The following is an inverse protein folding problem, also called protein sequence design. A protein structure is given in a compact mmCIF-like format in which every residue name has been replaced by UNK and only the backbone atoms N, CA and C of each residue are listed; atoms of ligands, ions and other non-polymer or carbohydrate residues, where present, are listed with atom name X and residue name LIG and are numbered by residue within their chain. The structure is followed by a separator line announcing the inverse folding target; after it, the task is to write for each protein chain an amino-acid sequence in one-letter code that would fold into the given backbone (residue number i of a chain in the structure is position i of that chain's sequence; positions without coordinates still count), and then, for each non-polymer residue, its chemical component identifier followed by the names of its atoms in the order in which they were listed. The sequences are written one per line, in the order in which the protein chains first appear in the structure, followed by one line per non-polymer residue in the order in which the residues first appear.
data_IF_099196966256
#
_entry.id   IF_099196966256
#
_cell.length_a   1.000
_cell.length_b   1.000
_cell.length_c   1.000
_cell.angle_alpha   90.00
_cell.angle_beta   90.00
_cell.angle_gamma   90.00
#
_symmetry.space_group_name_H-M   'P 1'
#
loop_
_entity.id
_entity.type
_entity.pdbx_description
1 polymer ?
#
# COMPACT_ATOMS: atom_id res chain seq x y z
N UNK A 1 19.14 42.27 16.64
CA UNK A 1 18.39 41.71 17.73
C UNK A 1 18.33 40.16 17.37
N UNK A 2 18.83 39.24 18.26
CA UNK A 2 18.99 37.85 17.94
C UNK A 2 17.55 37.39 18.09
N UNK A 3 17.41 36.56 16.68
CA UNK A 3 16.19 35.95 16.88
C UNK A 3 16.23 34.58 17.33
N UNK A 4 15.34 34.66 18.50
CA UNK A 4 15.26 33.37 19.50
C UNK A 4 14.94 32.18 18.63
N UNK A 5 15.22 31.14 18.21
CA UNK A 5 14.95 29.74 17.84
C UNK A 5 13.66 29.33 18.92
N UNK A 6 12.67 29.05 18.61
CA UNK A 6 11.72 28.46 19.29
C UNK A 6 11.70 26.83 18.91
N UNK A 7 11.97 26.36 19.74
CA UNK A 7 12.42 24.92 20.20
C UNK A 7 10.54 24.67 20.41
N UNK A 8 9.73 24.78 19.47
CA UNK A 8 8.74 24.02 19.09
C UNK A 8 9.23 22.66 18.69
N UNK A 9 9.63 22.17 19.68
CA UNK A 9 9.86 20.64 19.29
C UNK A 9 8.73 19.87 19.96
N UNK A 10 8.00 19.00 18.97
CA UNK A 10 7.13 17.89 19.43
C UNK A 10 7.28 17.63 20.51
N UNK A 11 6.47 17.73 21.61
CA UNK A 11 6.60 17.51 22.88
C UNK A 11 6.71 15.98 23.15
N UNK A 12 8.26 15.41 23.49
CA UNK A 12 8.67 14.13 23.20
C UNK A 12 7.07 13.37 24.04
N UNK A 13 6.38 12.40 22.99
CA UNK A 13 5.68 11.67 23.08
C UNK A 13 6.10 10.63 23.95
N UNK A 14 5.50 10.67 24.89
CA UNK A 14 5.89 8.93 25.93
C UNK A 14 5.93 7.73 25.35
N UNK A 15 7.53 6.93 25.10
CA UNK A 15 7.52 6.18 24.67
C UNK A 15 5.94 4.97 24.77
N UNK A 16 5.29 4.89 23.89
CA UNK A 16 4.00 4.04 23.70
C UNK A 16 4.11 2.48 24.23
N UNK A 17 4.07 1.82 25.40
CA UNK A 17 4.61 0.70 25.93
C UNK A 17 4.54 -0.39 24.56
N UNK A 18 5.57 -0.94 24.66
CA UNK A 18 5.93 -2.02 23.45
C UNK A 18 5.00 -3.06 23.35
N UNK A 19 4.20 -2.71 22.42
CA UNK A 19 2.92 -4.05 22.32
C UNK A 19 3.64 -4.79 21.10
N UNK A 20 3.78 -6.24 21.73
CA UNK A 20 4.28 -7.58 20.96
C UNK A 20 2.81 -7.41 20.39
N UNK A 21 3.34 -8.15 18.83
CA UNK A 21 2.28 -8.17 18.47
C UNK A 21 2.00 -9.53 17.91
N UNK A 22 0.44 -9.44 18.19
CA UNK A 22 -0.17 -10.91 17.72
C UNK A 22 -0.09 -11.35 16.15
N UNK A 23 -0.86 -12.19 15.96
CA UNK A 23 -0.55 -13.02 14.67
C UNK A 23 -1.41 -11.85 13.57
N UNK A 24 -2.58 -11.37 14.36
CA UNK A 24 -3.48 -11.14 13.41
C UNK A 24 -2.83 -9.06 13.36
N UNK A 25 -2.59 -8.80 14.33
CA UNK A 25 -1.74 -7.31 14.09
C UNK A 25 -0.45 -7.45 13.05
N UNK A 26 0.03 -8.60 13.55
CA UNK A 26 1.55 -9.04 12.44
C UNK A 26 1.41 -8.61 10.99
N UNK A 27 0.13 -9.58 10.45
CA UNK A 27 -0.19 -9.73 9.21
C UNK A 27 -0.37 -8.67 8.89
N UNK A 28 -1.64 -7.79 9.52
CA UNK A 28 -2.30 -6.56 8.79
C UNK A 28 -1.30 -5.63 8.41
N UNK A 29 -0.32 -5.31 10.08
CA UNK A 29 0.76 -4.58 9.40
C UNK A 29 1.96 -4.58 8.10
N UNK A 30 2.20 -6.19 8.04
CA UNK A 30 2.96 -6.51 6.88
C UNK A 30 1.91 -6.45 5.67
N UNK A 31 0.79 -6.12 5.53
CA UNK A 31 -0.09 -5.85 4.72
C UNK A 31 -0.11 -4.37 3.75
N UNK A 32 -0.42 -3.85 5.22
CA UNK A 32 0.04 -2.25 5.12
C UNK A 32 1.03 -1.78 4.95
N UNK A 33 2.33 -2.08 5.03
CA UNK A 33 3.53 -1.96 5.18
C UNK A 33 4.37 -2.65 3.51
N UNK A 34 4.44 -3.81 3.28
CA UNK A 34 4.53 -4.55 2.26
C UNK A 34 3.56 -5.35 1.21
N UNK A 35 2.68 -4.65 1.41
CA UNK A 35 1.56 -5.17 0.45
C UNK A 35 1.73 -6.70 0.42
N UNK A 36 1.55 -7.81 1.13
CA UNK A 36 1.54 -9.09 1.53
C UNK A 36 1.85 -9.64 2.79
N UNK A 37 1.07 -10.67 3.24
CA UNK A 37 1.30 -11.21 5.01
C UNK A 37 2.79 -11.91 4.95
N UNK A 38 3.43 -11.91 6.14
CA UNK A 38 4.60 -12.10 6.37
C UNK A 38 5.13 -13.68 5.89
N UNK A 39 6.03 -14.01 5.48
CA UNK A 39 6.85 -15.30 5.15
C UNK A 39 6.60 -16.37 6.60
N UNK A 40 6.72 -17.61 6.65
CA UNK A 40 6.88 -18.02 7.62
C UNK A 40 7.74 -17.92 8.89
N UNK A 41 9.35 -17.47 8.17
CA UNK A 41 10.39 -16.94 9.15
C UNK A 41 9.97 -15.91 9.46
N UNK A 42 10.04 -14.85 9.04
CA UNK A 42 9.54 -13.02 9.70
C UNK A 42 7.94 -13.52 10.09
N UNK A 43 7.30 -14.30 10.35
CA UNK A 43 6.50 -14.39 11.17
C UNK A 43 7.16 -15.17 12.74
N UNK A 44 7.98 -15.90 12.63
CA UNK A 44 8.80 -16.24 13.77
C UNK A 44 9.65 -15.17 14.45
N UNK A 45 10.86 -14.69 13.33
CA UNK A 45 11.30 -13.61 14.08
C UNK A 45 10.16 -12.49 14.93
N UNK A 46 9.72 -12.08 14.21
CA UNK A 46 8.60 -10.75 14.50
C UNK A 46 7.41 -11.11 15.79
N UNK A 47 7.07 -12.29 15.68
CA UNK A 47 6.00 -12.82 17.06
C UNK A 47 6.15 -12.20 18.16
N UNK A 48 7.48 -12.28 18.44
CA UNK A 48 8.14 -12.02 19.81
C UNK A 48 8.63 -10.48 19.89
N UNK A 49 8.56 -9.47 19.11
CA UNK A 49 9.19 -8.41 18.92
C UNK A 49 8.25 -7.24 19.09
N UNK A 50 8.76 -5.81 19.81
CA UNK A 50 7.92 -5.00 19.79
C UNK A 50 7.11 -4.28 18.05
N UNK A 51 5.80 -4.18 18.33
CA UNK A 51 5.92 -3.04 16.67
C UNK A 51 6.57 -2.21 16.71
N UNK A 52 7.30 -0.88 17.18
CA UNK A 52 7.95 -0.02 17.00
C UNK A 52 9.27 -0.99 16.17
N UNK A 53 10.04 -1.59 16.45
CA UNK A 53 11.31 -2.15 16.49
C UNK A 53 10.94 -2.84 14.37
N UNK A 54 9.51 -2.78 14.35
CA UNK A 54 9.30 -3.86 13.19
C UNK A 54 8.85 -2.29 12.07
N UNK A 55 8.09 -1.83 12.77
CA UNK A 55 8.18 -0.30 12.03
C UNK A 55 9.11 0.64 11.41
N UNK A 56 10.04 0.21 12.27
CA UNK A 56 11.54 1.52 12.06
C UNK A 56 12.50 0.69 11.00
N UNK A 57 12.43 -1.05 11.37
CA UNK A 57 13.13 -1.81 10.60
C UNK A 57 12.46 -2.02 9.01
N UNK A 58 10.84 -2.38 8.89
CA UNK A 58 10.64 -2.22 7.65
C UNK A 58 10.64 -0.78 6.77
N UNK A 59 10.31 0.21 7.41
CA UNK A 59 10.46 1.79 6.68
C UNK A 59 11.68 2.18 6.42
N UNK A 60 12.83 1.04 6.75
CA UNK A 60 14.27 1.39 6.34
C UNK A 60 14.37 0.49 5.04
N UNK A 61 13.67 -0.12 4.71
CA UNK A 61 13.64 -1.53 3.43
C UNK A 61 13.61 -0.85 2.23
N UNK A 62 14.04 -1.23 1.32
CA UNK A 62 13.90 -1.35 0.07
C UNK A 62 12.39 -1.21 -0.26
N UNK A 63 12.13 -2.76 0.15
CA UNK A 63 10.67 -3.49 -0.24
C UNK A 63 9.42 -2.74 0.59
N UNK A 64 9.77 -1.73 1.09
CA UNK A 64 8.61 -1.20 1.65
C UNK A 64 8.13 -0.12 1.18
N UNK A 65 9.43 0.99 0.68
CA UNK A 65 9.23 1.80 -0.51
C UNK A 65 8.81 1.11 -2.23
N UNK A 66 9.26 -0.25 -2.05
CA UNK A 66 8.91 -0.85 -3.68
C UNK A 66 7.19 -0.85 -3.26
N UNK A 67 6.86 -1.30 -2.40
CA UNK A 67 5.10 -1.27 -2.41
C UNK A 67 4.59 0.13 -1.90
N UNK A 68 5.17 1.56 -1.53
CA UNK A 68 4.86 2.50 -1.73
C UNK A 68 4.38 2.90 -3.28
N UNK A 69 5.87 2.52 -4.01
CA UNK A 69 6.12 3.07 -5.48
C UNK A 69 4.78 2.36 -5.83
N UNK A 70 4.78 0.86 -5.92
CA UNK A 70 3.80 0.05 -6.43
C UNK A 70 1.85 1.15 -6.33
N UNK A 71 1.85 1.87 -5.13
CA UNK A 71 0.84 2.45 -4.22
C UNK A 71 0.43 3.75 -5.21
N UNK A 72 1.50 4.34 -5.31
CA UNK A 72 1.49 5.81 -6.24
C UNK A 72 1.41 5.58 -7.60
N UNK A 73 1.87 4.82 -8.51
CA UNK A 73 1.78 3.68 -9.85
C UNK A 73 0.42 3.45 -9.84
N UNK A 74 -0.13 2.79 -9.26
CA UNK A 74 -1.78 2.80 -9.06
C UNK A 74 -2.73 3.56 -8.91
N UNK A 75 -2.50 4.63 -8.12
CA UNK A 75 -3.27 6.33 -8.08
C UNK A 75 -3.24 6.56 -9.70
N UNK A 76 -2.04 6.88 -10.05
CA UNK A 76 -1.83 7.33 -11.09
C UNK A 76 -1.94 6.03 -12.39
N UNK A 77 -2.68 5.27 -11.71
CA UNK A 77 -3.44 4.66 -13.51
C UNK A 77 -2.20 3.91 -14.19
N UNK A 78 -1.01 4.19 -14.10
CA UNK A 78 0.67 3.82 -14.26
C UNK A 78 1.12 2.24 -14.41
N UNK A 79 0.30 1.37 -14.25
CA UNK A 79 -0.30 0.08 -14.22
C UNK A 79 0.11 -0.82 -15.55
N UNK A 80 0.51 -1.84 -16.03
CA UNK A 80 0.69 -2.52 -17.03
C UNK A 80 0.92 -2.21 -17.93
N UNK A 81 0.40 -1.94 -19.29
CA UNK A 81 1.33 -0.97 -20.57
C UNK A 81 1.75 0.61 -20.41
N UNK A 82 1.26 1.33 -19.22
CA UNK A 82 1.70 2.25 -18.67
C UNK A 82 2.77 2.16 -17.51
N UNK A 83 2.97 1.53 -17.29
CA UNK A 83 4.48 1.15 -15.89
C UNK A 83 5.46 1.72 -16.22
N UNK A 84 5.81 2.67 -15.92
CA UNK A 84 7.56 2.86 -16.17
C UNK A 84 8.53 1.69 -16.16
N UNK A 85 9.54 1.76 -16.94
CA UNK A 85 10.31 1.07 -16.68
C UNK A 85 11.98 1.63 -16.43
N UNK A 86 12.04 2.76 -16.57
CA UNK A 86 12.89 3.58 -17.18
C UNK A 86 13.81 3.36 -15.74
N UNK A 87 15.06 3.89 -15.52
CA UNK A 87 16.17 3.50 -14.18
C UNK A 87 16.16 4.53 -13.25
N UNK A 88 15.45 5.65 -13.59
CA UNK A 88 15.39 6.63 -12.90
C UNK A 88 14.00 6.51 -11.49
N UNK A 89 13.31 5.48 -12.58
CA UNK A 89 11.84 5.47 -11.55
C UNK A 89 11.95 4.34 -10.27
N UNK A 90 13.02 3.06 -11.61
CA UNK A 90 13.22 2.18 -10.86
C UNK A 90 14.04 2.25 -9.71
N UNK A 91 15.08 2.96 -9.47
CA UNK A 91 15.59 3.29 -7.99
C UNK A 91 14.94 3.53 -7.43
N UNK A 92 13.44 4.59 -7.44
CA UNK A 92 13.37 5.34 -6.13
C UNK A 92 13.38 4.13 -4.84
N UNK A 93 12.74 3.58 -5.14
CA UNK A 93 12.65 2.44 -3.85
C UNK A 93 13.93 2.42 -3.01
N UNK A 94 15.31 2.35 -3.44
CA UNK A 94 16.28 1.92 -2.95
C UNK A 94 17.09 3.55 -2.29
N UNK A 95 16.58 4.12 -3.46
CA UNK A 95 16.96 5.75 -2.85
C UNK A 95 16.61 6.48 -1.71
N UNK A 96 14.74 5.93 -1.67
CA UNK A 96 14.33 6.75 -0.42
C UNK A 96 14.34 5.73 0.90
N UNK A 97 14.57 4.26 0.81
CA UNK A 97 15.01 3.59 1.57
C UNK A 97 16.86 4.17 2.03
N UNK A 98 17.38 4.68 1.11
CA UNK A 98 18.54 5.02 1.67
C UNK A 98 18.52 6.60 2.33
N UNK A 99 17.59 6.67 2.27
CA UNK A 99 17.38 8.69 2.49
C UNK A 99 18.05 9.65 1.35
N UNK A 100 18.34 8.98 0.18
CA UNK A 100 19.29 10.12 -0.48
C UNK A 100 18.38 10.87 -1.45
N UNK A 101 16.88 10.13 -1.37
CA UNK A 101 15.89 10.69 -2.77
C UNK A 101 14.50 11.51 -1.27
N UNK A 102 14.30 12.32 -1.55
CA UNK A 102 13.00 13.31 -1.17
C UNK A 102 11.88 12.31 -1.73
N UNK A 103 10.51 12.65 -1.31
CA UNK A 103 9.27 11.93 -1.45
C UNK A 103 8.60 13.05 -2.54
N UNK A 104 8.98 14.40 -2.60
CA UNK A 104 8.56 15.11 -3.99
C UNK A 104 9.16 15.09 -4.95
N UNK A 105 10.36 14.62 -4.84
CA UNK A 105 11.44 14.08 -6.36
C UNK A 105 10.86 12.87 -6.50
N UNK A 106 10.90 11.92 -5.83
CA UNK A 106 10.16 10.44 -5.89
C UNK A 106 8.59 10.55 -6.87
N UNK A 107 8.07 12.02 -7.07
CA UNK A 107 6.49 11.94 -7.61
C UNK A 107 7.19 12.87 -8.95
N UNK A 108 8.02 13.54 -8.93
CA UNK A 108 8.63 14.30 -10.10
C UNK A 108 9.11 13.54 -10.92
N UNK A 109 9.68 12.56 -10.26
CA UNK A 109 10.12 11.62 -11.45
C UNK A 109 9.19 10.36 -12.03
N UNK A 110 8.02 10.01 -11.15
CA UNK A 110 6.93 9.27 -11.62
C UNK A 110 6.30 10.20 -12.83
N UNK A 111 5.66 11.39 -12.45
CA UNK A 111 4.86 12.28 -13.62
C UNK A 111 5.30 12.58 -14.31
N UNK A 112 7.42 12.77 -14.56
CA UNK A 112 8.07 13.03 -15.85
C UNK A 112 8.31 11.93 -16.29
N UNK A 113 7.78 10.83 -16.24
CA UNK A 113 7.46 9.68 -17.30
C UNK A 113 7.20 9.61 -18.98
N UNK A 114 7.93 8.88 -19.24
CA UNK A 114 7.08 8.97 -20.66
C UNK A 114 5.47 7.96 -20.70
N UNK A 115 5.35 7.05 -19.27
CA UNK A 115 4.37 6.14 -19.05
C UNK A 115 3.94 7.26 -18.83
N UNK A 116 3.55 8.26 -17.82
CA UNK A 116 2.78 9.27 -17.42
C UNK A 116 1.70 9.98 -18.95
N UNK A 117 2.92 10.31 -19.26
CA UNK A 117 2.37 11.42 -20.47
C UNK A 117 1.34 10.27 -21.32
N UNK A 118 1.99 9.52 -21.77
CA UNK A 118 1.26 8.36 -22.46
C UNK A 118 0.02 8.13 -22.02
N UNK A 119 -0.20 7.51 -20.78
CA UNK A 119 -1.79 7.06 -20.06
C UNK A 119 -2.21 8.53 -20.41
N UNK A 120 -1.94 9.63 -20.07
CA UNK A 120 -2.80 11.13 -19.89
C UNK A 120 -2.79 11.51 -21.45
N UNK A 121 -2.93 11.25 -22.65
CA UNK A 121 -2.75 12.18 -23.57
C UNK A 121 -3.37 12.99 -23.99
N UNK A 122 -2.83 14.54 -24.39
CA UNK A 122 -3.39 15.52 -24.58
C UNK A 122 -3.10 16.74 -23.77
N UNK A 123 -3.49 18.05 -23.97
CA UNK A 123 -3.31 19.25 -22.98
C UNK A 123 -4.15 18.81 -22.10
N UNK A 124 -5.83 19.07 -22.33
CA UNK A 124 -6.48 18.87 -21.33
C UNK A 124 -6.65 17.26 -20.50
N UNK A 125 -6.61 16.59 -20.67
CA UNK A 125 -6.19 15.21 -19.87
C UNK A 125 -5.28 15.65 -18.69
N UNK A 126 -3.88 15.49 -19.54
CA UNK A 126 -2.32 15.84 -18.86
C UNK A 126 -2.72 16.65 -17.57
N UNK A 127 -3.13 17.85 -18.23
CA UNK A 127 -3.39 18.75 -16.71
C UNK A 127 -4.43 18.77 -16.03
N UNK A 128 -5.77 18.08 -16.02
CA UNK A 128 -6.40 17.38 -15.26
C UNK A 128 -6.00 17.06 -14.30
N UNK A 129 -5.22 15.74 -14.90
CA UNK A 129 -4.83 14.68 -14.05
C UNK A 129 -3.88 15.44 -13.00
N UNK A 130 -2.33 16.36 -13.21
CA UNK A 130 -1.49 16.99 -12.79
C UNK A 130 -2.89 17.67 -11.55
N UNK A 131 -3.71 18.55 -12.00
CA UNK A 131 -4.31 19.09 -10.96
C UNK A 131 -5.26 18.56 -10.13
N UNK A 132 -6.05 17.12 -10.52
CA UNK A 132 -7.22 16.45 -9.70
C UNK A 132 -5.66 15.67 -8.67
N UNK A 133 -4.83 15.04 -9.42
CA UNK A 133 -4.02 13.50 -8.58
C UNK A 133 -2.63 14.35 -8.39
N UNK A 134 -2.27 15.19 -8.28
CA UNK A 134 -0.67 15.77 -7.52
C UNK A 134 -1.38 16.72 -6.63
N UNK A 135 -2.45 17.91 -7.04
CA UNK A 135 -2.86 18.97 -6.17
C UNK A 135 -3.93 19.10 -5.03
N UNK A 136 -4.54 17.90 -5.64
CA UNK A 136 -6.08 17.51 -5.06
C UNK A 136 -7.35 18.62 -5.50
N UNK A 137 -7.03 19.28 -6.19
CA UNK A 137 -7.88 20.42 -6.91
C UNK A 137 -8.48 19.75 -7.24
N UNK A 138 -9.85 20.32 -7.46
CA UNK A 138 -11.46 20.26 -8.22
C UNK A 138 -11.05 21.25 -9.28
N UNK A 139 -10.90 20.09 -10.77
CA UNK A 139 -10.40 21.13 -12.12
C UNK A 139 -11.73 22.16 -12.30
N UNK A 140 -13.26 21.82 -12.16
CA UNK A 140 -14.37 22.44 -12.82
C UNK A 140 -14.07 23.73 -12.11
N UNK A 141 -13.46 24.07 -10.72
CA UNK A 141 -13.24 25.13 -9.90
C UNK A 141 -12.57 25.97 -10.19
N UNK A 142 -11.02 25.57 -10.94
CA UNK A 142 -10.01 26.30 -11.18
C UNK A 142 -10.13 26.08 -12.75
N UNK A 143 -10.94 26.48 -13.06
CA UNK A 143 -11.08 26.27 -14.73
C UNK A 143 -10.01 27.60 -15.52
N UNK A 144 -9.55 28.49 -14.98
CA UNK A 144 -8.51 29.72 -15.64
C UNK A 144 -7.15 28.71 -15.39
N UNK A 145 -6.90 27.79 -14.39
CA UNK A 145 -5.78 27.36 -14.15
C UNK A 145 -5.18 26.49 -15.02
N UNK A 146 -6.62 25.47 -15.43
CA UNK A 146 -6.50 24.61 -16.45
C UNK A 146 -6.11 25.51 -17.72
N UNK A 147 -6.69 25.99 -18.06
CA UNK A 147 -6.19 26.76 -19.69
C UNK A 147 -4.97 27.45 -19.63
N UNK A 148 -4.52 27.77 -18.98
CA UNK A 148 -3.11 28.20 -18.19
C UNK A 148 -2.08 27.00 -18.81
N UNK A 149 -2.51 26.17 -17.41
CA UNK A 149 -1.45 24.71 -17.82
C UNK A 149 -1.60 24.25 -19.30
N UNK A 150 -3.13 24.29 -19.76
CA UNK A 150 -3.07 23.73 -21.37
C UNK A 150 -1.93 24.57 -22.44
N UNK A 151 -2.07 25.85 -21.92
CA UNK A 151 -1.04 26.31 -22.82
C UNK A 151 0.54 26.20 -22.22
N UNK A 152 0.78 26.44 -21.09
CA UNK A 152 1.86 25.62 -21.19
C UNK A 152 2.55 24.44 -21.38
N UNK A 153 1.52 23.76 -21.66
CA UNK A 153 2.01 22.18 -22.17
C UNK A 153 1.93 22.12 -23.45
N UNK A 154 1.65 23.15 -23.93
CA UNK A 154 1.57 23.41 -25.33
C UNK A 154 3.05 24.48 -25.85
N UNK A 155 3.82 24.57 -25.06
CA UNK A 155 4.88 25.36 -25.01
C UNK A 155 4.70 26.65 -25.15
N UNK A 156 3.51 27.07 -24.87
CA UNK A 156 3.70 29.09 -24.49
C UNK A 156 3.45 29.06 -23.23
N UNK A 157 4.26 30.24 -23.33
CA UNK A 157 4.63 31.10 -21.69
C UNK A 157 3.15 31.38 -21.00
N UNK A 158 3.70 31.28 -19.89
CA UNK A 158 2.30 31.83 -18.91
C UNK A 158 2.63 32.03 -17.35
N UNK A 159 2.11 31.71 -16.92
CA UNK A 159 1.95 31.86 -15.34
C UNK A 159 0.82 30.87 -14.57
N UNK A 160 1.26 29.74 -14.37
CA UNK A 160 0.80 28.59 -13.67
C UNK A 160 0.59 28.48 -12.25
N UNK A 161 -0.15 28.37 -11.47
CA UNK A 161 -0.13 28.72 -9.84
C UNK A 161 0.69 29.49 -9.64
N UNK A 162 0.46 30.63 -10.22
CA UNK A 162 1.50 31.81 -9.54
C UNK A 162 2.77 31.81 -10.02
N UNK A 163 3.62 30.47 -10.68
CA UNK A 163 4.66 30.26 -10.94
C UNK A 163 4.33 30.59 -12.63
N UNK A 164 5.93 31.01 -13.44
CA UNK A 164 6.52 30.89 -15.00
C UNK A 164 6.52 29.55 -15.06
N UNK A 165 6.15 29.28 -16.46
CA UNK A 165 6.74 28.64 -17.52
C UNK A 165 5.93 28.46 -18.52
N UNK A 166 6.75 27.26 -19.23
CA UNK A 166 6.48 27.47 -20.60
C UNK A 166 6.58 25.78 -21.76
N UNK A 167 6.41 24.76 -20.96
CA UNK A 167 6.33 23.68 -21.27
C UNK A 167 5.78 22.73 -20.26
N UNK A 168 5.63 21.65 -21.06
CA UNK A 168 4.86 20.58 -20.35
C UNK A 168 5.60 19.99 -18.82
N UNK A 169 6.98 19.89 -19.03
CA UNK A 169 7.75 19.47 -17.80
C UNK A 169 7.81 20.92 -16.31
N UNK A 170 7.74 22.04 -17.20
CA UNK A 170 6.56 22.70 -16.39
C UNK A 170 5.73 23.08 -15.48
N UNK A 171 4.73 22.25 -15.78
CA UNK A 171 3.29 21.76 -15.60
C UNK A 171 3.70 21.49 -14.17
N UNK A 172 4.56 19.95 -14.01
CA UNK A 172 4.39 19.21 -13.64
C UNK A 172 5.67 19.77 -12.75
N UNK A 173 6.39 20.14 -12.70
CA UNK A 173 7.32 21.06 -12.34
C UNK A 173 6.92 22.41 -10.81
N UNK A 174 5.94 23.00 -11.32
CA UNK A 174 5.31 24.19 -10.69
C UNK A 174 3.96 23.41 -10.00
N UNK A 175 3.58 22.19 -10.24
CA UNK A 175 2.44 21.71 -9.26
C UNK A 175 3.40 20.88 -7.36
N UNK A 176 4.87 20.15 -8.29
CA UNK A 176 4.76 19.09 -7.38
C UNK A 176 5.55 19.85 -6.56
N UNK A 177 5.73 21.76 -7.06
CA UNK A 177 6.51 22.86 -5.58
C UNK A 177 5.33 23.30 -5.24
N UNK A 178 3.96 23.23 -5.59
CA UNK A 178 3.06 23.80 -4.90
C UNK A 178 2.98 23.00 -3.57
N UNK A 179 2.63 23.67 -2.06
CA UNK A 179 2.53 22.91 -0.93
C UNK A 179 1.53 21.84 -0.93
N UNK A 180 -0.20 22.42 -1.83
CA UNK A 180 -1.14 21.65 -2.16
C UNK A 180 -0.62 19.87 -2.44
N UNK A 181 0.59 19.95 -3.18
CA UNK A 181 1.23 18.34 -3.50
C UNK A 181 1.37 17.64 -2.25
N UNK A 182 2.21 17.82 -1.27
CA UNK A 182 2.28 17.36 -0.03
C UNK A 182 1.32 17.05 0.67
N UNK A 183 0.15 18.21 1.06
CA UNK A 183 -1.03 17.88 1.50
C UNK A 183 -1.96 17.11 1.15
N UNK A 184 -1.98 17.32 0.04
CA UNK A 184 -2.70 15.89 -0.97
C UNK A 184 -2.44 14.70 -0.81
N UNK A 185 -1.18 14.39 -0.77
CA UNK A 185 -0.24 13.24 -0.97
C UNK A 185 -0.62 12.82 0.57
N UNK A 186 -0.10 13.23 1.74
CA UNK A 186 -0.15 12.89 3.21
C UNK A 186 -1.99 12.87 3.33
N UNK A 187 -2.91 13.34 3.13
CA UNK A 187 -4.23 13.11 3.08
C UNK A 187 -4.62 11.78 2.94
N UNK A 188 -4.36 11.62 1.22
CA UNK A 188 -4.34 10.52 0.76
C UNK A 188 -3.43 9.18 1.31
N UNK A 189 -2.28 9.27 1.83
CA UNK A 189 -1.83 8.02 2.64
C UNK A 189 -2.26 8.20 3.85
N UNK A 190 -2.30 8.92 4.80
CA UNK A 190 -3.29 8.94 5.99
C UNK A 190 -4.82 8.47 6.02
N UNK A 191 -5.06 8.17 5.08
CA UNK A 191 -6.82 7.78 4.76
C UNK A 191 -6.37 6.83 4.42
N UNK A 192 -5.70 6.03 3.52
CA UNK A 192 -5.59 4.85 3.14
C UNK A 192 -5.00 3.97 4.27
N UNK A 193 -3.89 4.47 5.11
CA UNK A 193 -3.36 3.41 5.97
C UNK A 193 -4.43 3.57 7.97
N UNK A 194 -5.10 4.52 8.40
CA UNK A 194 -5.72 4.45 8.84
C UNK A 194 -6.94 4.88 8.86
N UNK A 195 -7.93 4.87 7.48
CA UNK A 195 -8.94 4.51 7.25
C UNK A 195 -9.97 5.71 7.85
N UNK A 196 -9.05 6.92 7.62
CA UNK A 196 -9.69 8.25 8.72
C UNK A 196 -9.09 9.07 7.82
N UNK A 197 -9.53 10.71 7.90
CA UNK A 197 -9.49 11.84 7.63
C UNK A 197 -8.64 12.29 8.42
N UNK A 198 -7.44 12.86 7.88
CA UNK A 198 -6.50 13.56 8.86
C UNK A 198 -6.87 15.01 9.03
N UNK A 199 -7.24 15.52 10.53
CA UNK A 199 -7.61 17.04 10.24
C UNK A 199 -6.26 18.32 9.73
N UNK A 200 -6.79 19.59 9.68
CA UNK A 200 -6.24 20.08 8.93
C UNK A 200 -4.89 20.74 9.57
N UNK A 201 -4.89 20.91 10.95
CA UNK A 201 -3.82 20.91 12.01
C UNK A 201 -2.65 19.51 11.75
N UNK A 202 -2.78 18.58 11.91
CA UNK A 202 -2.55 17.45 11.73
C UNK A 202 -1.60 17.65 9.99
N UNK A 203 -2.74 17.89 9.16
CA UNK A 203 -2.19 17.90 7.87
C UNK A 203 -0.92 18.90 7.51
N UNK A 204 -1.50 20.25 8.37
CA UNK A 204 -0.10 21.35 8.14
C UNK A 204 0.80 21.35 9.33
N UNK A 205 0.93 20.56 10.05
CA UNK A 205 2.11 20.34 10.66
C UNK A 205 3.10 19.39 9.99
N UNK A 206 2.39 17.95 9.43
CA UNK A 206 3.12 17.43 8.33
C UNK A 206 3.72 17.69 7.12
N UNK A 207 3.12 18.55 7.02
CA UNK A 207 3.76 19.84 5.48
C UNK A 207 4.82 20.42 5.70
N UNK A 208 4.43 20.93 6.88
CA UNK A 208 5.75 22.03 7.40
C UNK A 208 6.90 21.00 7.82
N UNK A 209 6.91 20.09 7.86
CA UNK A 209 8.14 19.29 8.08
C UNK A 209 8.85 18.71 7.17
N UNK A 210 7.66 18.45 6.23
CA UNK A 210 8.29 17.32 4.84
C UNK A 210 8.90 19.22 4.26
N UNK A 211 8.32 20.43 4.21
CA UNK A 211 9.27 21.33 3.22
C UNK A 211 10.34 21.79 4.47
N UNK A 212 10.50 21.51 5.30
CA UNK A 212 11.80 21.48 6.65
C UNK A 212 12.77 20.25 5.99
N UNK A 213 12.45 19.58 5.88
CA UNK A 213 13.21 18.12 5.42
C UNK A 213 12.34 17.18 4.71
N UNK A 214 12.60 17.05 3.56
CA UNK A 214 12.71 16.01 2.47
C UNK A 214 11.73 14.97 2.63
N UNK A 215 13.04 14.07 3.64
CA UNK A 215 12.86 12.97 4.15
C UNK A 215 12.23 12.87 5.45
N UNK A 216 11.68 13.52 5.76
CA UNK A 216 10.27 13.47 7.28
C UNK A 216 9.59 12.71 6.93
N UNK A 217 9.09 12.36 5.70
CA UNK A 217 8.20 11.43 5.86
C UNK A 217 8.08 9.90 6.60
N UNK A 218 9.47 9.51 6.72
CA UNK A 218 9.60 8.22 7.37
C UNK A 218 9.20 8.78 8.74
N UNK A 219 9.83 9.39 9.51
CA UNK A 219 9.30 9.83 10.55
C UNK A 219 7.73 10.02 11.37
N UNK A 220 7.03 10.82 9.93
CA UNK A 220 5.61 10.80 9.79
C UNK A 220 4.66 9.31 9.62
N UNK A 221 5.64 8.56 8.50
CA UNK A 221 4.61 7.05 8.52
C UNK A 221 4.98 6.31 10.31
N UNK A 222 6.32 6.59 10.75
CA UNK A 222 6.39 5.71 11.92
C UNK A 222 5.65 6.19 13.01
N UNK A 223 5.75 7.48 12.98
CA UNK A 223 4.31 7.99 14.57
C UNK A 223 2.91 7.46 13.78
N UNK A 224 2.29 7.37 12.53
CA UNK A 224 1.01 7.38 12.56
C UNK A 224 0.73 5.55 12.59
N UNK A 225 1.94 4.29 12.22
CA UNK A 225 1.94 3.22 12.45
C UNK A 225 1.76 2.76 14.17
N UNK A 226 2.70 3.49 14.87
CA UNK A 226 2.95 3.73 16.26
C UNK A 226 1.56 4.40 16.92
N UNK A 227 0.51 5.28 16.44
CA UNK A 227 -0.53 5.88 17.24
C UNK A 227 -1.09 4.71 17.66
N UNK A 228 -2.42 5.39 18.67
CA UNK A 228 -3.41 4.61 19.33
C UNK A 228 -4.79 4.96 18.02
N UNK A 229 -4.56 5.70 17.08
CA UNK A 229 -5.68 5.40 16.13
C UNK A 229 -5.15 4.49 14.75
N UNK A 230 -4.11 4.08 14.63
CA UNK A 230 -3.15 2.84 14.40
C UNK A 230 -4.08 1.50 14.77
N UNK A 231 -3.93 1.46 16.00
CA UNK A 231 -4.61 0.46 17.05
C UNK A 231 -6.14 0.19 16.78
N UNK A 232 -7.21 1.37 16.84
CA UNK A 232 -8.05 1.54 16.41
C UNK A 232 -8.58 0.71 14.94
N UNK A 233 -7.82 1.06 14.12
CA UNK A 233 -7.73 0.45 12.54
C UNK A 233 -7.16 -0.68 12.66
N UNK A 234 -6.63 -1.30 13.29
CA UNK A 234 -6.07 -3.20 13.47
C UNK A 234 -7.32 -3.55 14.44
N UNK A 235 -8.26 -2.71 14.77
CA UNK A 235 -9.48 -3.36 15.21
C UNK A 235 -10.61 -3.96 14.40
N UNK A 236 -10.39 -2.78 13.43
CA UNK A 236 -11.64 -3.25 11.89
C UNK A 236 -11.26 -3.83 11.07
N UNK A 237 -12.00 -4.23 10.26
CA UNK A 237 -11.80 -5.04 8.63
C UNK A 237 -12.31 -3.94 7.91
N UNK A 238 -12.18 -4.12 6.86
CA UNK A 238 -11.78 -3.68 5.38
C UNK A 238 -11.90 -4.63 4.16
N UNK A 239 -12.16 -4.91 3.11
CA UNK A 239 -11.78 -5.27 2.03
C UNK A 239 -10.73 -5.30 1.26
N UNK A 240 -9.98 -6.19 1.22
CA UNK A 240 -8.36 -6.13 0.53
C UNK A 240 -8.60 -5.48 -0.86
N UNK A 241 -8.10 -4.36 -1.61
CA UNK A 241 -7.83 -4.17 -2.65
C UNK A 241 -7.46 -5.44 -3.10
N UNK A 242 -7.91 -5.45 -4.51
CA UNK A 242 -7.62 -6.29 -5.88
C UNK A 242 -6.13 -6.99 -5.89
N UNK A 243 -5.44 -6.20 -6.16
CA UNK A 243 -3.95 -6.26 -6.04
C UNK A 243 -2.94 -6.80 -5.10
N UNK A 244 -4.14 -6.60 -3.45
CA UNK A 244 -3.20 -6.79 -1.93
C UNK A 244 -3.61 -8.30 -1.86
N UNK A 245 -4.89 -8.56 -2.22
CA UNK A 245 -5.38 -9.88 -2.18
C UNK A 245 -4.79 -10.84 -2.97
N UNK A 246 -4.47 -10.80 -4.33
CA UNK A 246 -3.82 -11.67 -5.27
C UNK A 246 -2.09 -11.84 -4.25
N UNK A 247 -1.83 -10.90 -4.64
CA UNK A 247 -0.25 -10.96 -3.56
C UNK A 247 -0.36 -11.55 -2.03
N UNK A 248 -1.06 -11.65 -1.78
CA UNK A 248 -1.63 -12.36 -0.46
C UNK A 248 -1.95 -13.81 -0.57
N UNK A 249 -2.62 -14.46 -1.57
CA UNK A 249 -3.23 -15.49 -1.86
C UNK A 249 -1.70 -16.34 -2.71
N UNK A 250 -0.93 -15.62 -3.35
CA UNK A 250 0.52 -15.60 -3.55
C UNK A 250 1.46 -16.48 -2.46
N UNK A 251 2.01 -15.29 -1.71
CA UNK A 251 2.48 -15.91 -0.25
C UNK A 251 1.63 -16.61 0.57
N UNK A 252 1.00 -16.90 0.80
CA UNK A 252 -0.03 -17.93 1.52
C UNK A 252 -0.32 -19.14 0.91
N UNK A 253 -0.16 -19.23 -0.37
CA UNK A 253 -0.10 -20.57 -0.62
C UNK A 253 1.17 -20.93 -1.67
N UNK A 254 2.23 -19.87 -2.11
CA UNK A 254 2.97 -20.44 -2.74
C UNK A 254 4.42 -19.85 -1.98
N UNK A 255 4.51 -19.35 -0.83
CA UNK A 255 5.43 -18.52 -0.27
C UNK A 255 6.25 -18.14 -1.19
N UNK A 256 5.87 -17.53 -2.14
CA UNK A 256 6.33 -15.90 -2.94
C UNK A 256 5.55 -14.91 -3.47
N UNK A 257 6.01 -14.14 -4.33
CA UNK A 257 4.99 -13.03 -4.59
C UNK A 257 4.24 -13.25 -5.84
N UNK A 258 3.65 -13.16 -6.76
CA UNK A 258 3.08 -13.15 -7.74
C UNK A 258 4.57 -12.99 -8.74
N UNK A 259 4.88 -13.34 -10.18
CA UNK A 259 5.81 -12.39 -11.03
C UNK A 259 4.60 -11.61 -11.89
N UNK A 260 4.85 -10.54 -12.35
CA UNK A 260 4.59 -9.47 -13.16
C UNK A 260 3.00 -9.43 -13.65
N UNK A 261 3.39 -10.88 -14.71
CA UNK A 261 2.26 -11.31 -15.52
C UNK A 261 0.99 -12.13 -14.81
N UNK A 262 1.37 -12.98 -13.46
CA UNK A 262 0.19 -13.44 -13.01
C UNK A 262 -0.31 -12.20 -11.98
N UNK A 263 0.04 -11.79 -11.80
CA UNK A 263 -0.41 -10.69 -10.90
C UNK A 263 -1.00 -9.60 -11.81
N UNK A 264 -0.87 -9.25 -13.32
CA UNK A 264 -1.60 -8.60 -13.89
C UNK A 264 -2.81 -9.39 -14.46
N UNK A 265 -2.80 -10.82 -14.83
CA UNK A 265 -3.93 -11.52 -15.71
C UNK A 265 -4.99 -11.46 -14.47
N UNK A 266 -4.50 -11.69 -13.07
CA UNK A 266 -5.51 -12.06 -12.23
C UNK A 266 -6.24 -10.61 -11.56
N UNK A 267 -5.48 -9.51 -11.39
CA UNK A 267 -5.91 -8.24 -11.07
C UNK A 267 -6.48 -7.49 -11.87
N UNK A 268 -6.70 -7.70 -13.37
CA UNK A 268 -7.14 -7.23 -14.40
C UNK A 268 -8.26 -7.94 -14.59
N UNK A 269 -8.56 -9.00 -13.98
CA UNK A 269 -9.77 -9.80 -14.21
C UNK A 269 -10.61 -9.31 -13.38
N UNK A 270 -10.35 -9.33 -11.65
CA UNK A 270 -11.10 -9.24 -10.39
C UNK A 270 -11.45 -7.74 -10.48
N UNK A 271 -10.42 -6.39 -11.12
CA UNK A 271 -10.56 -5.01 -11.70
C UNK A 271 -11.71 -4.70 -12.70
N UNK A 272 -12.47 -5.73 -13.23
CA UNK A 272 -13.48 -5.66 -14.39
C UNK A 272 -14.98 -5.81 -13.73
N UNK A 273 -15.04 -6.00 -12.26
CA UNK A 273 -16.31 -6.52 -11.75
C UNK A 273 -16.66 -5.09 -11.05
N UNK A 274 -17.68 -5.17 -10.52
CA UNK A 274 -18.30 -4.20 -9.57
C UNK A 274 -18.16 -5.02 -8.41
N UNK A 275 -18.40 -6.39 -8.13
CA UNK A 275 -17.97 -7.31 -6.64
C UNK A 275 -17.02 -8.23 -7.78
N UNK A 276 -15.69 -8.62 -7.10
CA UNK A 276 -14.93 -9.65 -7.36
C UNK A 276 -14.86 -10.78 -6.33
N UNK A 277 -15.85 -10.61 -5.17
CA UNK A 277 -16.29 -11.26 -4.11
C UNK A 277 -16.19 -13.09 -4.48
N UNK A 278 -17.24 -13.33 -5.56
CA UNK A 278 -16.98 -14.32 -6.10
C UNK A 278 -16.09 -15.15 -6.91
N UNK A 279 -15.73 -14.03 -7.82
CA UNK A 279 -14.28 -14.35 -8.76
C UNK A 279 -13.22 -14.90 -7.82
N UNK A 280 -12.54 -13.90 -6.63
CA UNK A 280 -11.71 -14.38 -5.81
C UNK A 280 -11.33 -15.57 -4.90
N UNK A 281 -12.65 -15.93 -4.96
CA UNK A 281 -13.15 -17.50 -4.48
C UNK A 281 -12.84 -18.62 -5.62
N UNK A 282 -13.25 -18.17 -7.03
CA UNK A 282 -12.59 -19.07 -8.09
C UNK A 282 -10.82 -18.74 -8.45
N UNK A 283 -10.38 -17.50 -8.37
CA UNK A 283 -8.93 -17.48 -8.43
C UNK A 283 -8.40 -18.37 -7.49
N UNK A 284 -8.74 -18.07 -6.31
CA UNK A 284 -8.15 -19.43 -5.27
C UNK A 284 -8.29 -21.00 -5.49
N UNK A 285 -9.44 -21.31 -5.75
CA UNK A 285 -9.68 -22.55 -6.45
C UNK A 285 -8.91 -23.13 -7.51
N UNK A 286 -8.25 -21.96 -8.77
CA UNK A 286 -7.78 -22.30 -9.74
C UNK A 286 -6.21 -22.54 -9.45
N UNK A 287 -6.03 -21.24 -8.20
CA UNK A 287 -4.47 -21.74 -7.67
C UNK A 287 -4.16 -23.06 -7.07
N UNK A 288 -5.04 -22.84 -6.15
CA UNK A 288 -5.13 -24.73 -5.67
C UNK A 288 -5.26 -25.97 -6.55
N UNK A 289 -5.73 -26.03 -7.58
CA UNK A 289 -6.46 -27.17 -8.38
C UNK A 289 -5.05 -26.67 -9.38
N UNK A 290 -4.35 -25.67 -9.39
CA UNK A 290 -2.78 -26.01 -10.23
C UNK A 290 -2.04 -26.57 -9.97
N UNK A 291 -2.15 -27.82 -8.51
CA UNK A 291 -0.67 -28.69 -8.35
C UNK A 291 0.31 -27.86 -7.61
N UNK A 292 0.62 -26.45 -8.22
CA UNK A 292 1.88 -25.79 -7.67
C UNK A 292 1.59 -25.03 -6.43
N UNK A 293 0.48 -25.27 -5.15
CA UNK A 293 0.70 -24.84 -4.29
C UNK A 293 0.79 -25.46 -2.98
N UNK A 294 1.91 -24.89 -2.22
CA UNK A 294 1.93 -25.44 -0.85
C UNK A 294 1.39 -26.26 -0.27
N UNK A 295 0.85 -27.50 -0.85
CA UNK A 295 -0.04 -28.12 0.31
C UNK A 295 0.39 -29.57 0.20
N UNK A 296 0.59 -29.85 1.82
CA UNK A 296 0.87 -31.12 2.30
C UNK A 296 0.05 -32.14 1.49
N UNK A 297 0.73 -33.48 0.99
CA UNK A 297 -0.47 -34.62 1.25
C UNK A 297 -1.05 -34.98 2.64
N UNK A 298 -2.05 -35.58 2.43
CA UNK A 298 -3.10 -35.65 3.60
C UNK A 298 -2.13 -37.11 4.55
N UNK A 299 -1.93 -37.70 3.97
CA UNK A 299 -0.36 -38.90 4.59
C UNK A 299 0.60 -38.10 5.60
N UNK A 300 0.94 -36.85 5.64
CA UNK A 300 2.48 -36.34 5.98
C UNK A 300 1.56 -35.41 7.10
N UNK A 301 0.01 -35.59 7.28
CA UNK A 301 -0.25 -34.70 8.45
C UNK A 301 -0.69 -35.30 9.57
N UNK A 302 0.11 -35.40 10.57
CA UNK A 302 0.09 -36.64 11.76
C UNK A 302 -1.13 -35.96 12.66
N UNK A 303 -1.21 -34.62 12.88
CA UNK A 303 -1.97 -34.02 13.80
C UNK A 303 -3.04 -32.87 12.82
N UNK A 304 -3.90 -33.13 12.32
CA UNK A 304 -4.77 -32.17 11.61
C UNK A 304 -5.65 -31.33 12.25
N UNK A 305 -5.49 -31.37 13.90
CA UNK A 305 -5.79 -30.09 14.80
C UNK A 305 -5.04 -29.45 14.80
N UNK A 306 -3.34 -29.53 15.11
CA UNK A 306 -2.80 -28.92 15.09
C UNK A 306 -2.37 -27.84 13.83
N UNK A 307 -2.34 -28.69 12.71
CA UNK A 307 -2.48 -28.36 11.05
C UNK A 307 -3.28 -26.79 10.61
N UNK A 308 -4.86 -27.50 11.09
CA UNK A 308 -5.63 -26.64 10.91
C UNK A 308 -5.36 -25.19 11.70
N UNK A 309 -5.02 -25.18 12.94
CA UNK A 309 -5.11 -24.61 14.00
C UNK A 309 -3.99 -23.99 13.24
N UNK A 310 -2.31 -23.73 12.83
CA UNK A 310 -1.50 -23.50 12.23
C UNK A 310 -2.29 -22.49 10.88
N UNK A 311 -3.15 -23.14 10.17
CA UNK A 311 -3.69 -22.27 9.21
C UNK A 311 -4.86 -21.13 9.71
N UNK A 312 -5.21 -21.07 10.69
CA UNK A 312 -6.08 -20.22 10.93
C UNK A 312 -5.10 -19.08 11.18
N UNK A 313 -3.86 -19.27 12.28
CA UNK A 313 -3.15 -18.27 12.56
C UNK A 313 -2.42 -17.72 11.32
N UNK A 314 -1.84 -18.26 10.94
CA UNK A 314 -1.21 -17.95 9.65
C UNK A 314 -1.85 -17.01 8.51
N UNK A 315 -3.21 -17.55 7.88
CA UNK A 315 -3.72 -17.11 7.12
C UNK A 315 -5.24 -16.14 7.23
N UNK A 316 -5.40 -16.20 8.87
CA UNK A 316 -6.74 -15.31 9.27
C UNK A 316 -6.04 -14.54 10.78
N UNK A 317 -4.83 -14.49 10.72
CA UNK A 317 -4.19 -14.04 11.81
C UNK A 317 -4.47 -14.60 13.24
N UNK A 318 -5.55 -15.31 13.21
CA UNK A 318 -6.32 -15.66 14.68
C UNK A 318 -6.36 -17.42 15.27
N UNK A 319 -6.56 -17.65 16.09
CA UNK A 319 -6.51 -18.83 16.92
C UNK A 319 -8.22 -19.57 16.05
N UNK A 320 -8.60 -20.27 15.41
CA UNK A 320 -9.92 -20.85 14.93
C UNK A 320 -10.73 -21.17 16.49
N UNK A 321 -11.86 -20.98 16.24
CA UNK A 321 -13.26 -21.25 17.25
C UNK A 321 -12.75 -22.80 17.72
N UNK A 322 -13.96 -23.31 18.95
CA UNK A 322 -13.88 -24.10 19.19
C UNK A 322 -14.61 -24.71 18.27
N UNK A 323 -15.73 -23.84 17.25
CA UNK A 323 -17.00 -24.90 16.76
C UNK A 323 -16.36 -25.22 15.28
N UNK A 324 -15.26 -23.56 14.32
CA UNK A 324 -14.55 -23.90 13.61
C UNK A 324 -13.57 -25.03 13.82
N UNK A 325 -12.49 -24.86 14.84
CA UNK A 325 -12.13 -26.39 15.01
C UNK A 325 -12.58 -27.99 14.82
N UNK A 326 -13.93 -27.81 15.52
CA UNK A 326 -14.65 -29.22 15.45
C UNK A 326 -15.32 -29.53 13.99
N UNK A 327 -15.85 -28.39 13.12
CA UNK A 327 -16.14 -28.10 12.05
C UNK A 327 -14.83 -28.96 10.88
N UNK A 328 -13.92 -28.05 10.92
CA UNK A 328 -12.69 -28.41 9.89
C UNK A 328 -12.25 -29.58 10.37
N UNK A 329 -12.24 -30.23 11.43
CA UNK A 329 -11.44 -31.53 11.54
C UNK A 329 -11.85 -32.67 11.86
N UNK A 330 -13.84 -32.53 12.06
CA UNK A 330 -14.58 -33.51 10.93
C UNK A 330 -14.77 -32.97 9.78
N UNK A 331 -14.67 -32.23 9.21
CA UNK A 331 -14.27 -32.68 7.46
C UNK A 331 -13.48 -32.91 6.99
N UNK A 332 -12.09 -32.81 7.64
CA UNK A 332 -11.02 -33.52 7.55
C UNK A 332 -10.78 -34.95 7.64
N UNK A 333 -11.48 -35.54 8.38
CA UNK A 333 -11.88 -36.81 8.74
C UNK A 333 -12.69 -37.82 7.28
N UNK A 334 -13.26 -36.77 6.79
CA UNK A 334 -14.29 -37.45 5.36
C UNK A 334 -13.18 -38.24 4.30
N UNK A 335 -12.59 -39.11 3.81
CA UNK A 335 -11.45 -39.56 2.87
C UNK A 335 -12.04 -38.73 1.81
N UNK A 336 -13.16 -38.03 1.50
CA UNK A 336 -12.59 -37.19 0.20
C UNK A 336 -12.57 -35.80 0.54
N UNK A 337 -11.91 -35.62 1.58
CA UNK A 337 -11.58 -34.07 2.11
C UNK A 337 -9.94 -34.53 1.96
N UNK A 338 -9.27 -33.33 0.91
CA UNK A 338 -8.33 -32.74 0.74
C UNK A 338 -7.82 -31.69 1.25
N UNK A 339 -6.56 -31.56 1.69
CA UNK A 339 -5.86 -30.88 2.30
C UNK A 339 -6.01 -29.16 1.71
N UNK A 340 -6.34 -29.12 0.41
CA UNK A 340 -6.42 -28.44 -0.74
C UNK A 340 -8.21 -27.91 -0.45
N UNK A 341 -8.68 -28.75 -0.10
CA UNK A 341 -10.55 -28.70 0.37
C UNK A 341 -10.25 -27.27 1.45
N UNK A 342 -9.57 -27.82 2.48
CA UNK A 342 -9.36 -26.79 4.01
C UNK A 342 -8.92 -25.54 3.48
N UNK A 343 -7.63 -25.06 3.26
CA UNK A 343 -7.27 -24.21 2.37
C UNK A 343 -8.21 -23.64 1.71
N UNK A 344 -8.77 -24.03 0.69
CA UNK A 344 -10.19 -23.25 0.08
C UNK A 344 -10.73 -23.11 0.45
N UNK A 345 -11.97 -23.09 1.64
CA UNK A 345 -12.85 -22.82 2.57
C UNK A 345 -11.99 -21.66 3.30
N UNK A 346 -10.73 -21.88 3.74
CA UNK A 346 -10.62 -20.26 4.69
C UNK A 346 -10.46 -19.20 3.31
N UNK A 347 -9.32 -19.77 2.74
CA UNK A 347 -8.83 -18.33 1.60
C UNK A 347 -10.22 -17.19 0.92
N UNK A 348 -11.37 -18.94 1.15
CA UNK A 348 -12.41 -18.15 0.03
C UNK A 348 -13.40 -17.88 1.34
N UNK A 349 -13.07 -17.73 2.29
CA UNK A 349 -13.96 -17.02 3.36
C UNK A 349 -13.74 -15.42 3.13
N UNK A 350 -14.88 -14.89 3.29
CA UNK A 350 -15.12 -13.26 3.72
C UNK A 350 -13.87 -12.85 4.29
N UNK A 351 -13.90 -13.43 5.83
CA UNK A 351 -12.83 -12.91 6.72
C UNK A 351 -11.38 -13.02 5.84
N UNK A 352 -11.18 -14.13 4.94
CA UNK A 352 -9.41 -14.21 4.61
C UNK A 352 -9.18 -12.28 3.52
N UNK A 353 -10.40 -12.11 2.86
CA UNK A 353 -11.15 -11.29 2.07
C UNK A 353 -10.97 -9.84 2.69
N UNK A 354 -11.38 -9.58 3.82
CA UNK A 354 -11.20 -8.13 4.42
C UNK A 354 -10.40 -8.08 5.55
N UNK A 355 -9.53 -7.29 6.05
CA UNK A 355 -8.69 -7.02 7.45
C UNK A 355 -8.24 -5.88 7.49
#
# INVERSE_FOLDING_TARGET
MPFALRDGLLAPVPPARGHVLDPGSLRRLFLDLLGRPPYPDESKVWSERERSELVAELLSSEEFWANWLEEQLYYFLLIDNFRPTTEGVRSIPAELAGGTLGVREALHRICLSSSFDRRNPGPDTFVTVVMEQLLGLVVQKSARELEIGKKLYDGKKGTFLGRAGSSQADVVHVAIADARTLEHLLQREHERLLRKQASAQELSAWVADLERDEHALRAILEAWFTSPAYDQRLATRAPLPNRLFVRALFVDLFGRLPDEGEAQRMRSALDGLADSGPLRSLVARLILDSGKAHVPERAAIDDPAAWIHGLFERLLGRAPSAEERGAFSKSFSDPACRPATVLYAIVSHPEYQTW
#
